data_IF_945386673886
#
_entry.id   IF_945386673886
#
_cell.length_a   1.000
_cell.length_b   1.000
_cell.length_c   1.000
_cell.angle_alpha   90.00
_cell.angle_beta   90.00
_cell.angle_gamma   90.00
#
_symmetry.space_group_name_H-M   'P 1'
#
loop_
_entity.id
_entity.type
_entity.pdbx_description
1 polymer ?
#
# COMPACT_ATOMS: atom_id res chain seq x y z
N UNK A 1 17.20 -8.44 19.56
CA UNK A 1 18.00 -7.36 18.80
C UNK A 1 16.56 -6.87 18.54
N UNK A 2 17.28 -5.47 18.12
CA UNK A 2 15.65 -4.10 17.50
C UNK A 2 14.99 -5.39 16.08
N UNK A 3 13.85 -4.55 16.24
CA UNK A 3 13.00 -4.98 15.69
C UNK A 3 13.27 -4.28 14.21
N UNK A 4 13.32 -4.82 12.65
CA UNK A 4 13.00 -3.98 11.48
C UNK A 4 11.64 -3.31 12.02
N UNK A 5 12.06 -1.60 10.94
CA UNK A 5 11.20 -1.09 10.73
C UNK A 5 10.69 -0.70 9.34
N UNK A 6 9.86 -0.36 8.99
CA UNK A 6 9.00 -0.23 7.25
C UNK A 6 8.01 0.55 7.71
N UNK A 7 7.76 1.60 6.32
CA UNK A 7 6.92 1.96 6.07
C UNK A 7 5.52 1.31 4.89
N UNK A 8 4.76 1.64 5.12
CA UNK A 8 3.44 1.06 3.92
C UNK A 8 3.33 1.73 2.45
N UNK A 9 2.98 2.48 2.48
CA UNK A 9 3.24 3.62 1.54
C UNK A 9 3.22 5.24 1.49
N UNK A 10 1.72 5.85 1.23
CA UNK A 10 1.68 7.02 1.22
C UNK A 10 2.16 7.63 2.34
N UNK A 11 2.48 8.80 1.99
CA UNK A 11 3.32 10.12 2.85
C UNK A 11 2.48 11.82 2.70
N UNK A 12 1.94 11.76 4.13
CA UNK A 12 1.71 13.51 3.91
C UNK A 12 2.83 14.47 2.74
N UNK A 13 2.34 15.06 1.54
CA UNK A 13 2.88 15.52 0.73
C UNK A 13 3.62 16.79 1.23
N UNK A 14 4.63 16.97 0.84
CA UNK A 14 5.44 18.55 1.66
C UNK A 14 4.58 19.67 0.97
N UNK A 15 4.46 21.20 1.87
CA UNK A 15 3.36 22.11 1.62
C UNK A 15 3.54 22.55 -0.65
N UNK A 16 4.73 22.41 -0.40
CA UNK A 16 5.13 23.18 -1.48
C UNK A 16 4.93 22.29 -2.79
N UNK A 17 4.34 21.02 -3.09
CA UNK A 17 4.31 19.90 -3.80
C UNK A 17 3.03 20.39 -4.94
N UNK A 18 2.38 20.97 -4.41
CA UNK A 18 0.31 20.87 -4.71
C UNK A 18 0.22 20.46 -5.79
N UNK A 19 0.63 19.00 -6.12
CA UNK A 19 0.20 17.88 -6.82
C UNK A 19 -1.47 17.07 -6.39
N UNK A 20 -2.33 17.90 -7.05
CA UNK A 20 -3.82 17.17 -6.72
C UNK A 20 -4.14 15.38 -6.40
N UNK A 21 -3.73 15.18 -5.07
CA UNK A 21 -4.10 13.44 -4.54
C UNK A 21 -5.22 13.83 -4.29
N UNK A 22 -6.17 12.34 -4.13
CA UNK A 22 -7.04 11.79 -3.25
C UNK A 22 -6.95 12.46 -1.56
N UNK A 23 -5.64 12.57 -0.78
CA UNK A 23 -5.59 13.14 0.22
C UNK A 23 -6.15 14.61 -0.07
N UNK A 24 -5.37 15.47 -0.34
CA UNK A 24 -5.48 16.95 -0.24
C UNK A 24 -7.43 17.29 -0.55
N UNK A 25 -8.18 16.61 -1.41
CA UNK A 25 -9.19 16.94 -2.02
C UNK A 25 -10.35 15.75 -1.91
N UNK A 26 -10.30 15.10 -0.60
CA UNK A 26 -11.23 14.04 -0.47
C UNK A 26 -13.32 15.08 0.49
N UNK A 27 -13.78 14.40 0.36
CA UNK A 27 -14.40 13.25 -0.93
C UNK A 27 -14.14 13.30 -2.58
N UNK A 28 -14.19 15.04 -2.57
CA UNK A 28 -14.48 15.39 -3.85
C UNK A 28 -13.36 15.34 -4.86
N UNK A 29 -12.34 14.85 -5.03
CA UNK A 29 -11.11 14.27 -6.13
C UNK A 29 -11.68 13.27 -6.78
N UNK A 30 -11.24 13.89 -7.94
CA UNK A 30 -11.50 13.09 -9.17
C UNK A 30 -10.26 12.89 -9.60
N UNK A 31 -10.42 11.68 -10.49
CA UNK A 31 -9.00 11.59 -11.36
C UNK A 31 -8.83 12.56 -12.81
N UNK A 32 -9.89 13.20 -13.27
CA UNK A 32 -9.90 14.69 -14.09
C UNK A 32 -8.95 15.63 -13.21
N UNK A 33 -9.20 15.74 -12.25
CA UNK A 33 -8.01 17.06 -11.70
C UNK A 33 -6.73 16.81 -11.58
N UNK A 34 -6.43 15.62 -11.62
CA UNK A 34 -5.17 15.53 -11.54
C UNK A 34 -4.52 15.75 -13.46
N UNK A 35 -5.27 14.89 -14.09
CA UNK A 35 -5.58 15.31 -15.51
C UNK A 35 -5.21 17.08 -15.78
N UNK A 36 -5.79 17.57 -15.47
CA UNK A 36 -6.30 19.61 -15.27
C UNK A 36 -4.81 19.36 -15.01
N UNK A 37 -4.29 19.43 -13.42
CA UNK A 37 -2.78 19.75 -13.38
C UNK A 37 -1.75 19.51 -14.03
N UNK A 38 -1.79 18.38 -15.00
CA UNK A 38 -0.77 17.76 -15.77
C UNK A 38 -1.01 18.77 -17.24
N UNK A 39 -1.97 19.15 -17.48
CA UNK A 39 -2.20 19.60 -18.89
C UNK A 39 -1.43 21.47 -18.35
N UNK A 40 -1.58 21.48 -17.39
CA UNK A 40 -1.38 23.12 -17.11
C UNK A 40 0.08 23.15 -16.59
N UNK A 41 1.01 22.08 -16.29
CA UNK A 41 2.13 21.98 -15.71
C UNK A 41 3.33 21.06 -17.14
N UNK A 42 4.43 21.78 -16.89
CA UNK A 42 5.18 21.22 -18.06
C UNK A 42 6.12 19.96 -17.31
N UNK A 43 6.07 18.83 -17.98
CA UNK A 43 7.32 17.73 -18.06
C UNK A 43 8.07 17.94 -16.70
N UNK A 44 9.43 18.99 -16.97
CA UNK A 44 10.51 19.23 -16.45
C UNK A 44 9.68 19.89 -15.28
N UNK A 45 9.03 20.93 -15.59
CA UNK A 45 8.52 21.17 -13.46
C UNK A 45 7.94 20.37 -13.04
N UNK A 46 7.35 19.54 -13.67
CA UNK A 46 6.81 18.50 -12.76
C UNK A 46 7.61 17.31 -12.27
N UNK A 47 8.54 16.40 -13.15
CA UNK A 47 9.91 15.37 -12.52
C UNK A 47 10.42 16.94 -11.41
N UNK A 48 10.73 18.07 -11.88
CA UNK A 48 11.66 18.52 -10.50
C UNK A 48 10.99 18.55 -9.26
N UNK A 49 9.59 19.14 -9.42
CA UNK A 49 8.50 19.56 -8.36
C UNK A 49 8.61 18.18 -7.44
N UNK A 50 8.46 16.51 -8.19
CA UNK A 50 8.38 15.25 -7.59
C UNK A 50 9.37 15.02 -7.53
N UNK A 51 10.42 15.12 -7.68
CA UNK A 51 11.77 14.58 -7.52
C UNK A 51 12.39 15.37 -5.86
N UNK A 52 12.21 16.80 -5.97
CA UNK A 52 12.32 17.27 -4.30
C UNK A 52 11.28 17.06 -3.51
N UNK A 53 10.60 16.58 -4.03
CA UNK A 53 9.33 16.61 -2.67
C UNK A 53 9.57 14.99 -2.78
N UNK A 54 9.95 13.84 -3.31
CA UNK A 54 10.57 12.64 -2.92
C UNK A 54 11.58 12.62 -2.05
N UNK A 55 12.79 13.31 -2.72
CA UNK A 55 13.78 13.60 -1.90
C UNK A 55 13.68 14.00 -0.17
N UNK A 56 12.54 14.81 0.23
CA UNK A 56 12.31 15.55 1.55
C UNK A 56 11.80 14.22 2.05
N UNK A 57 10.55 13.55 1.46
CA UNK A 57 10.49 12.83 2.12
C UNK A 57 10.80 11.43 2.52
N UNK A 58 12.26 11.07 1.77
CA UNK A 58 12.87 10.04 1.93
C UNK A 58 14.06 10.57 3.09
N UNK A 59 14.19 11.56 2.81
CA UNK A 59 14.99 11.92 3.59
C UNK A 59 14.80 12.16 5.92
N UNK A 60 13.08 12.44 5.69
CA UNK A 60 12.39 12.63 6.82
C UNK A 60 12.36 11.62 7.71
N UNK A 61 11.84 10.27 6.97
CA UNK A 61 11.88 8.80 6.97
C UNK A 61 12.45 8.62 7.70
N UNK A 62 14.38 8.57 6.88
CA UNK A 62 15.52 8.33 7.26
C UNK A 62 15.95 8.54 8.28
N UNK A 63 15.57 10.30 8.71
CA UNK A 63 16.09 10.96 9.83
C UNK A 63 15.19 10.10 11.29
N UNK A 64 14.17 9.74 11.28
CA UNK A 64 13.50 9.18 11.62
C UNK A 64 13.90 7.71 12.33
N UNK A 65 15.04 7.39 11.44
CA UNK A 65 15.34 5.64 11.74
C UNK A 65 14.44 4.56 10.84
N UNK A 66 13.72 4.91 9.88
CA UNK A 66 13.07 4.13 9.81
C UNK A 66 13.71 2.57 8.32
N UNK A 67 13.73 1.49 8.55
CA UNK A 67 15.20 0.99 7.97
C UNK A 67 14.65 0.54 6.36
N UNK A 68 13.32 0.39 6.23
CA UNK A 68 12.97 -0.39 5.13
C UNK A 68 11.77 1.18 4.09
N UNK A 69 12.18 2.26 4.12
CA UNK A 69 11.60 3.36 3.12
C UNK A 69 10.07 3.24 2.09
N UNK A 70 9.62 4.41 1.72
CA UNK A 70 8.80 4.59 0.72
C UNK A 70 9.06 5.57 0.03
N UNK A 71 8.46 6.19 -1.57
CA UNK A 71 8.44 7.39 -2.00
C UNK A 71 7.66 7.89 -1.45
N UNK A 72 6.54 7.87 -0.58
CA UNK A 72 5.91 8.15 -0.17
C UNK A 72 4.34 8.42 -0.93
N UNK A 73 4.40 7.94 -1.99
CA UNK A 73 3.63 7.67 -3.42
C UNK A 73 2.97 9.38 -4.09
N UNK A 74 4.19 9.93 -3.62
CA UNK A 74 4.33 11.93 -3.91
C UNK A 74 3.70 11.72 -5.45
N UNK A 75 3.78 11.39 -6.53
CA UNK A 75 4.30 10.86 -7.49
C UNK A 75 2.67 10.76 -8.03
N UNK A 76 1.87 10.09 -7.21
CA UNK A 76 0.78 9.39 -7.33
C UNK A 76 -0.67 10.34 -6.93
N UNK A 77 -1.34 10.61 -7.92
CA UNK A 77 -2.54 11.09 -7.75
C UNK A 77 -3.92 10.40 -6.66
N UNK A 78 -3.16 8.93 -7.31
CA UNK A 78 -3.77 7.74 -6.21
C UNK A 78 -3.31 6.24 -6.84
N UNK A 79 -2.89 5.91 -5.97
CA UNK A 79 -1.97 4.52 -5.77
C UNK A 79 -2.38 3.85 -6.89
N UNK A 80 -3.88 3.39 -6.96
CA UNK A 80 -4.47 2.38 -8.14
C UNK A 80 -4.85 3.50 -10.00
N UNK A 81 -5.07 4.70 -9.71
CA UNK A 81 -4.90 5.45 -10.92
C UNK A 81 -4.00 5.35 -11.42
N UNK A 82 -2.81 5.69 -10.53
CA UNK A 82 -1.65 6.20 -11.19
C UNK A 82 -0.76 4.81 -11.96
N UNK A 83 -1.27 3.45 -11.64
CA UNK A 83 -0.59 2.30 -12.31
C UNK A 83 -2.05 1.86 -13.64
N UNK A 84 -2.93 2.58 -13.39
CA UNK A 84 -4.06 2.19 -14.53
C UNK A 84 -4.14 2.83 -15.49
N UNK A 85 -3.55 3.95 -15.73
CA UNK A 85 -3.01 5.16 -16.74
C UNK A 85 -2.32 4.31 -17.40
N UNK A 86 -1.35 3.93 -17.15
CA UNK A 86 -0.40 3.33 -18.09
C UNK A 86 -1.21 1.87 -18.67
N UNK A 87 -2.31 1.08 -18.36
CA UNK A 87 -2.67 0.24 -18.86
C UNK A 87 -3.65 -0.06 -19.77
N UNK A 88 -3.54 -0.54 -21.16
CA UNK A 88 -4.30 -0.42 -21.92
C UNK A 88 -5.63 -0.81 -21.54
N UNK A 89 -6.89 -0.79 -22.01
CA UNK A 89 -8.14 -0.96 -21.83
C UNK A 89 -8.86 -0.06 -20.30
N UNK A 90 -8.25 0.91 -20.43
CA UNK A 90 -8.69 1.49 -18.87
C UNK A 90 -9.14 3.19 -19.68
N UNK A 91 -10.29 3.14 -19.82
CA UNK A 91 -11.04 4.88 -20.36
C UNK A 91 -10.67 5.50 -18.70
N UNK A 92 -10.18 6.66 -18.97
CA UNK A 92 -9.94 7.67 -17.61
C UNK A 92 -10.57 9.22 -18.57
N UNK A 93 -11.37 9.19 -19.34
CA UNK A 93 -12.24 10.01 -20.01
C UNK A 93 -13.56 10.34 -19.45
N UNK A 94 -14.24 8.84 -19.63
CA UNK A 94 -15.55 8.25 -19.21
C UNK A 94 -15.94 7.52 -18.20
N UNK A 95 -15.39 8.50 -17.17
CA UNK A 95 -16.00 7.95 -15.67
C UNK A 95 -16.95 7.40 -15.33
N UNK A 96 -17.07 6.28 -14.63
CA UNK A 96 -18.26 5.42 -14.11
C UNK A 96 -18.16 5.92 -12.77
N UNK A 97 -19.66 6.68 -12.35
CA UNK A 97 -19.89 6.32 -10.99
C UNK A 97 -20.34 5.09 -10.02
N UNK A 98 -19.43 4.73 -9.43
CA UNK A 98 -19.45 3.38 -8.79
C UNK A 98 -19.74 3.75 -6.87
N UNK A 99 -20.55 3.04 -6.54
CA UNK A 99 -20.50 2.85 -4.78
C UNK A 99 -19.11 2.02 -4.52
N UNK A 100 -18.78 2.62 -3.76
CA UNK A 100 -17.75 2.04 -2.62
C UNK A 100 -18.12 1.58 -1.36
N UNK A 101 -16.96 0.93 -0.89
CA UNK A 101 -16.98 0.38 0.05
C UNK A 101 -18.30 -0.03 1.12
N UNK A 102 -19.32 -0.86 0.36
CA UNK A 102 -20.67 -0.81 0.43
C UNK A 102 -21.46 0.12 0.81
N UNK A 103 -21.57 1.28 -0.24
CA UNK A 103 -22.02 2.27 -0.11
C UNK A 103 -21.54 3.78 0.92
N UNK A 104 -20.21 3.05 1.17
CA UNK A 104 -19.63 4.79 2.52
C UNK A 104 -19.81 6.05 1.28
N UNK A 105 -19.32 5.67 0.36
CA UNK A 105 -19.03 6.72 -0.58
C UNK A 105 -19.43 6.67 -2.15
N UNK A 106 -19.84 7.61 -2.89
CA UNK A 106 -19.75 7.31 -4.61
C UNK A 106 -18.74 8.12 -5.27
N UNK A 107 -17.80 7.40 -5.95
CA UNK A 107 -16.85 7.75 -6.78
C UNK A 107 -16.90 7.76 -8.03
N UNK A 108 -16.08 8.85 -8.99
CA UNK A 108 -16.03 8.97 -10.08
C UNK A 108 -14.76 7.83 -10.69
N UNK A 109 -14.60 6.46 -11.04
CA UNK A 109 -13.68 5.58 -11.27
C UNK A 109 -13.66 5.46 -13.20
N UNK A 110 -11.66 5.37 -13.09
CA UNK A 110 -12.26 4.84 -14.52
C UNK A 110 -12.91 3.18 -15.16
N UNK A 111 -13.00 3.22 -16.46
CA UNK A 111 -13.72 2.18 -16.36
C UNK A 111 -12.88 1.33 -17.31
N UNK A 112 -12.88 -0.38 -17.34
CA UNK A 112 -12.38 -0.90 -18.28
C UNK A 112 -13.24 -1.65 -19.60
N UNK A 113 -13.17 -0.70 -20.98
CA UNK A 113 -13.99 -1.01 -21.82
C UNK A 113 -13.35 -1.81 -22.89
N UNK A 114 -11.69 -2.35 -22.73
CA UNK A 114 -11.32 -2.90 -23.60
C UNK A 114 -10.66 -4.06 -23.04
N UNK A 115 -10.04 -4.84 -23.37
CA UNK A 115 -9.16 -6.11 -23.47
C UNK A 115 -8.42 -5.51 -22.67
N UNK A 116 -7.49 -5.84 -21.30
CA UNK A 116 -6.53 -5.64 -20.59
C UNK A 116 -5.08 -5.90 -21.06
N UNK A 117 -4.14 -5.25 -21.06
CA UNK A 117 -3.06 -5.63 -21.50
C UNK A 117 -1.73 -5.03 -20.93
N UNK A 118 -0.39 -5.29 -21.02
CA UNK A 118 0.52 -5.57 -20.49
C UNK A 118 1.42 -3.87 -21.34
N UNK A 119 1.51 -2.98 -21.27
CA UNK A 119 1.79 -1.68 -22.19
C UNK A 119 2.86 -2.24 -22.86
N UNK A 120 2.98 -1.22 -23.76
CA UNK A 120 4.55 -1.42 -24.65
C UNK A 120 5.38 -1.30 -23.99
N UNK A 121 5.37 0.06 -23.40
CA UNK A 121 6.34 0.79 -22.91
C UNK A 121 6.09 0.87 -20.80
N UNK A 122 6.69 -0.47 -20.28
CA UNK A 122 6.91 0.05 -18.71
C UNK A 122 7.87 0.17 -18.22
N UNK A 123 8.85 1.14 -18.67
CA UNK A 123 10.06 1.26 -17.89
C UNK A 123 9.64 2.54 -17.04
N UNK A 124 8.78 3.45 -16.99
CA UNK A 124 8.44 4.14 -16.55
C UNK A 124 8.18 4.23 -14.63
N UNK A 125 7.50 2.74 -14.68
CA UNK A 125 7.59 2.25 -13.01
C UNK A 125 9.17 2.07 -12.42
N UNK A 126 10.01 1.47 -12.83
CA UNK A 126 11.23 1.07 -12.92
C UNK A 126 12.33 2.37 -12.64
N UNK A 127 12.23 3.25 -13.19
CA UNK A 127 12.45 4.56 -13.60
C UNK A 127 11.78 5.74 -11.75
N UNK A 128 10.74 5.56 -11.99
CA UNK A 128 10.49 6.54 -10.74
C UNK A 128 10.62 5.41 -9.89
N UNK A 129 10.97 4.47 -9.61
CA UNK A 129 11.20 3.86 -8.46
C UNK A 129 13.18 4.36 -8.07
N UNK A 130 14.07 4.16 -9.53
CA UNK A 130 14.92 4.30 -9.26
C UNK A 130 15.65 5.28 -9.00
N UNK A 131 14.63 6.49 -9.70
CA UNK A 131 14.96 8.20 -8.70
C UNK A 131 14.51 7.94 -7.61
N UNK A 132 13.79 7.56 -6.86
CA UNK A 132 13.90 7.61 -5.61
C UNK A 132 14.52 6.92 -4.88
N UNK A 133 15.17 6.02 -5.38
CA UNK A 133 16.28 5.05 -4.44
C UNK A 133 17.59 5.77 -4.80
N UNK A 134 18.16 6.46 -5.73
CA UNK A 134 19.45 7.69 -6.20
C UNK A 134 19.13 8.47 -4.87
N UNK A 135 18.43 8.59 -4.29
CA UNK A 135 18.39 10.20 -3.39
C UNK A 135 18.13 9.83 -1.94
N UNK A 136 18.11 7.72 -1.62
CA UNK A 136 18.56 7.45 -0.39
C UNK A 136 19.10 5.99 -0.33
N UNK A 137 20.07 6.06 1.07
CA UNK A 137 20.64 5.23 1.59
C UNK A 137 20.19 3.84 1.80
N UNK A 138 19.08 4.46 2.41
CA UNK A 138 18.26 3.26 3.18
C UNK A 138 17.53 2.03 1.87
N UNK A 139 17.29 1.03 1.96
CA UNK A 139 16.27 0.42 0.83
C UNK A 139 14.87 1.06 0.77
N UNK A 140 14.72 1.21 -0.81
CA UNK A 140 13.07 1.99 -0.83
C UNK A 140 12.26 0.69 -1.60
N UNK A 141 11.34 0.92 -0.82
CA UNK A 141 10.29 -0.40 -0.83
C UNK A 141 9.35 0.36 -2.51
N UNK A 142 9.08 -0.37 -3.07
CA UNK A 142 7.72 -0.22 -4.34
C UNK A 142 6.54 -0.61 -3.67
N UNK A 143 5.67 -0.06 -4.15
CA UNK A 143 4.17 -0.23 -4.00
C UNK A 143 3.61 -0.17 -5.35
N UNK A 144 2.80 -1.28 -5.35
CA UNK A 144 1.61 -1.44 -6.69
C UNK A 144 0.72 -2.40 -6.10
N UNK A 145 -0.16 -1.51 -6.44
CA UNK A 145 -2.05 -2.35 -5.97
C UNK A 145 -2.14 -3.46 -6.71
N UNK A 146 -3.11 -4.36 -6.13
CA UNK A 146 -3.23 -5.97 -6.64
C UNK A 146 -4.47 -6.05 -7.52
N UNK A 147 -4.21 -6.97 -8.22
CA UNK A 147 -5.74 -7.58 -8.88
C UNK A 147 -6.93 -7.31 -7.95
N UNK A 148 -6.88 -7.70 -7.01
CA UNK A 148 -8.75 -7.62 -6.27
C UNK A 148 -8.98 -6.06 -6.03
N UNK A 149 -7.58 -5.44 -5.93
CA UNK A 149 -7.62 -3.69 -5.10
C UNK A 149 -8.19 -3.38 -6.35
N UNK A 150 -7.53 -3.66 -7.72
CA UNK A 150 -7.83 -2.89 -8.86
C UNK A 150 -9.56 -3.05 -9.09
N UNK A 151 -9.71 -4.09 -9.42
CA UNK A 151 -11.09 -4.63 -9.85
C UNK A 151 -12.47 -4.15 -8.80
N UNK A 152 -11.46 -3.92 -7.49
CA UNK A 152 -12.67 -3.30 -6.20
C UNK A 152 -12.87 -1.47 -6.62
N UNK A 153 -11.85 -1.22 -6.88
CA UNK A 153 -11.34 -0.01 -6.69
C UNK A 153 -11.89 0.68 -9.04
N UNK A 154 -12.36 0.23 -9.70
CA UNK A 154 -12.30 0.83 -11.00
C UNK A 154 -13.59 0.31 -11.48
N UNK A 155 -14.25 0.56 -12.66
CA UNK A 155 -15.46 -0.24 -13.39
C UNK A 155 -15.01 -1.03 -14.11
N UNK A 156 -15.79 -1.97 -14.44
CA UNK A 156 -15.90 -2.95 -15.81
C UNK A 156 -16.96 -2.77 -16.01
N UNK A 157 -16.59 -2.28 -17.66
CA UNK A 157 -17.63 -2.92 -18.82
C UNK A 157 -17.12 -3.71 -20.14
N UNK A 158 -16.36 -4.80 -19.74
CA UNK A 158 -15.88 -5.09 -20.75
C UNK A 158 -15.81 -6.43 -20.24
N UNK A 159 -15.30 -6.94 -19.36
CA UNK A 159 -15.51 -8.47 -18.75
C UNK A 159 -16.80 -8.78 -18.65
N UNK A 160 -17.57 -10.32 -18.89
CA UNK A 160 -18.26 -10.96 -18.12
C UNK A 160 -18.13 -12.02 -16.37
N UNK A 161 -16.63 -11.95 -16.99
CA UNK A 161 -16.19 -13.49 -15.61
C UNK A 161 -14.99 -12.31 -14.72
N UNK A 162 -14.83 -11.54 -13.52
CA UNK A 162 -13.97 -10.88 -12.71
C UNK A 162 -12.81 -12.07 -12.39
N UNK A 163 -13.11 -13.20 -12.82
CA UNK A 163 -11.84 -14.22 -12.20
C UNK A 163 -10.73 -14.05 -13.63
N UNK A 164 -11.62 -13.72 -14.95
CA UNK A 164 -11.01 -13.66 -16.05
C UNK A 164 -9.79 -12.47 -16.20
N UNK A 165 -10.87 -11.35 -15.79
CA UNK A 165 -10.15 -10.21 -15.19
C UNK A 165 -9.01 -10.00 -14.53
N UNK A 166 -9.21 -10.87 -13.49
CA UNK A 166 -8.50 -10.56 -12.11
C UNK A 166 -6.78 -11.95 -13.22
N UNK A 167 -7.04 -12.72 -13.72
CA UNK A 167 -6.06 -13.00 -14.31
C UNK A 167 -5.28 -12.18 -15.15
N UNK A 168 -6.04 -11.32 -16.17
CA UNK A 168 -5.48 -10.41 -16.96
C UNK A 168 -4.45 -9.56 -16.47
N UNK A 169 -4.98 -9.15 -14.85
CA UNK A 169 -4.41 -8.05 -14.26
C UNK A 169 -2.97 -8.50 -13.71
N UNK A 170 -3.24 -10.23 -13.27
CA UNK A 170 -2.01 -10.73 -12.96
C UNK A 170 -0.72 -10.25 -13.81
N UNK A 171 -0.92 -10.67 -15.40
CA UNK A 171 -0.25 -10.14 -16.15
C UNK A 171 0.56 -9.08 -16.47
N UNK A 172 -0.41 -7.81 -16.14
CA UNK A 172 -0.29 -6.85 -16.52
C UNK A 172 0.42 -6.11 -15.36
N UNK A 173 0.02 -6.84 -13.63
CA UNK A 173 1.13 -6.37 -12.29
C UNK A 173 2.40 -6.79 -12.40
N UNK A 174 2.53 -8.76 -12.94
CA UNK A 174 3.46 -9.24 -13.24
C UNK A 174 4.82 -8.72 -13.60
N UNK A 175 4.05 -8.11 -14.34
CA UNK A 175 5.61 -7.34 -15.87
C UNK A 175 5.77 -6.05 -15.52
N UNK A 176 4.59 -5.14 -14.36
CA UNK A 176 5.63 -3.92 -13.80
C UNK A 176 6.35 -4.29 -12.46
N UNK A 177 6.03 -5.56 -11.18
CA UNK A 177 6.68 -6.15 -10.79
C UNK A 177 8.62 -6.44 -11.70
N UNK A 178 8.57 -7.67 -12.41
CA UNK A 178 9.37 -7.40 -13.07
C UNK A 178 9.97 -6.50 -13.64
N UNK A 179 9.20 -5.64 -14.28
CA UNK A 179 10.32 -4.34 -14.35
C UNK A 179 10.96 -3.26 -13.10
N UNK A 180 10.15 -3.11 -12.24
CA UNK A 180 11.15 -2.98 -10.51
C UNK A 180 12.40 -3.79 -10.35
N UNK A 181 12.41 -5.14 -10.21
CA UNK A 181 13.23 -5.88 -10.11
C UNK A 181 14.49 -5.65 -10.83
N UNK A 182 14.27 -5.64 -12.40
CA UNK A 182 15.55 -5.24 -13.41
C UNK A 182 15.86 -3.93 -13.05
N UNK A 183 15.24 -2.89 -12.57
CA UNK A 183 15.87 -1.30 -11.94
C UNK A 183 16.24 -1.32 -10.90
N UNK A 184 16.06 -3.00 -10.30
CA UNK A 184 16.74 -3.41 -9.02
C UNK A 184 16.34 -3.12 -7.77
N UNK A 185 15.14 -2.61 -7.74
CA UNK A 185 14.38 -3.18 -6.55
C UNK A 185 14.13 -4.15 -5.72
N UNK A 186 14.35 -4.74 -4.67
CA UNK A 186 14.96 -6.06 -3.84
C UNK A 186 13.48 -5.73 -2.71
N UNK A 187 12.56 -4.61 -2.42
CA UNK A 187 11.41 -4.90 -1.61
C UNK A 187 10.34 -3.84 -2.15
N UNK A 188 9.13 -5.20 -2.60
CA UNK A 188 7.73 -4.74 -3.51
C UNK A 188 6.38 -5.63 -2.52
N UNK A 189 5.79 -4.41 -2.26
CA UNK A 189 4.77 -4.72 -1.85
C UNK A 189 3.45 -5.03 -2.80
N UNK A 190 2.81 -5.48 -2.57
CA UNK A 190 1.62 -6.04 -3.21
C UNK A 190 0.35 -5.42 -2.15
N UNK A 191 -0.18 -4.12 -2.61
CA UNK A 191 -1.38 -3.79 -1.95
C UNK A 191 -3.02 -4.28 -2.14
N UNK A 192 -3.14 -5.23 -1.57
CA UNK A 192 -4.59 -6.22 -1.54
C UNK A 192 -5.49 -6.11 -0.36
N UNK A 193 -5.92 -4.60 0.43
CA UNK A 193 -6.73 -4.75 1.02
C UNK A 193 -8.85 -4.88 0.56
N UNK A 194 -8.72 -4.77 -0.80
CA UNK A 194 -9.73 -5.92 -0.94
C UNK A 194 -10.60 -6.77 -0.78
N UNK A 195 -8.83 -7.58 -0.41
CA UNK A 195 -9.04 -9.42 0.00
C UNK A 195 -9.86 -9.39 1.30
N UNK A 196 -9.54 -8.51 2.52
CA UNK A 196 -10.23 -8.51 3.79
C UNK A 196 -11.32 -8.21 4.11
N UNK A 197 -12.25 -7.61 2.73
CA UNK A 197 -13.58 -7.05 2.62
C UNK A 197 -14.09 -8.22 2.04
N UNK A 198 -13.66 -9.06 1.14
CA UNK A 198 -14.45 -9.74 0.60
C UNK A 198 -13.37 -11.27 0.63
N UNK A 199 -13.17 -12.25 1.44
CA UNK A 199 -12.38 -12.73 2.27
C UNK A 199 -13.48 -14.67 0.82
N UNK A 200 -14.50 -14.38 1.08
CA UNK A 200 -14.74 -15.59 -0.08
C UNK A 200 -14.06 -15.81 -1.28
N UNK A 201 -13.61 -14.42 -1.42
CA UNK A 201 -13.63 -14.22 -3.48
C UNK A 201 -11.84 -13.99 -3.28
N UNK A 202 -11.11 -13.84 -1.78
CA UNK A 202 -10.03 -14.02 -1.63
C UNK A 202 -9.43 -15.18 -1.61
N UNK A 203 -10.37 -16.42 -0.90
CA UNK A 203 -9.69 -17.66 -1.18
C UNK A 203 -10.39 -19.06 -2.24
N UNK A 204 -11.81 -17.88 -2.96
CA UNK A 204 -11.63 -18.66 -4.73
C UNK A 204 -10.35 -18.55 -5.28
N UNK A 205 -9.40 -17.13 -5.04
CA UNK A 205 -9.03 -16.82 -7.02
C UNK A 205 -7.83 -15.49 -6.25
N UNK A 206 -8.09 -14.89 -5.32
CA UNK A 206 -7.69 -13.43 -5.16
C UNK A 206 -5.97 -13.71 -4.51
N UNK A 207 -5.70 -14.66 -3.70
CA UNK A 207 -4.52 -14.93 -2.86
C UNK A 207 -3.82 -15.75 -4.06
N UNK A 208 -4.27 -16.75 -4.69
CA UNK A 208 -3.49 -17.18 -5.90
C UNK A 208 -2.77 -15.89 -7.05
N UNK A 209 -3.70 -15.33 -6.59
CA UNK A 209 -3.39 -14.48 -8.33
C UNK A 209 -2.70 -13.36 -8.04
N UNK A 210 -2.75 -13.03 -6.70
CA UNK A 210 -1.59 -12.29 -5.85
C UNK A 210 -0.35 -13.12 -5.85
N UNK A 211 -0.43 -13.91 -5.64
CA UNK A 211 1.02 -14.48 -5.09
C UNK A 211 1.54 -15.20 -6.99
N UNK A 212 0.60 -15.25 -7.69
CA UNK A 212 1.05 -15.58 -9.54
C UNK A 212 1.40 -13.89 -9.76
N UNK A 213 1.10 -12.41 -9.22
CA UNK A 213 2.09 -11.39 -9.41
C UNK A 213 3.66 -11.32 -9.60
N UNK A 214 3.74 -12.23 -8.38
CA UNK A 214 5.78 -12.52 -8.54
C UNK A 214 5.66 -13.81 -9.39
N UNK A 215 5.48 -14.34 -9.95
CA UNK A 215 5.72 -15.48 -10.92
C UNK A 215 7.24 -15.24 -11.77
N UNK A 216 7.81 -16.12 -11.73
CA UNK A 216 9.56 -15.86 -11.92
C UNK A 216 10.10 -14.93 -11.57
N UNK A 217 9.95 -14.06 -10.13
CA UNK A 217 10.73 -13.39 -8.73
C UNK A 217 11.24 -14.35 -8.78
N UNK A 218 12.62 -13.74 -8.07
CA UNK A 218 13.79 -14.82 -7.83
C UNK A 218 13.62 -14.61 -5.86
N UNK A 219 14.76 -15.21 -5.31
CA UNK A 219 14.41 -14.88 -3.78
C UNK A 219 15.35 -14.11 -3.66
N UNK A 220 16.04 -13.24 -4.06
CA UNK A 220 16.68 -12.23 -3.35
C UNK A 220 15.35 -10.58 -3.33
N UNK A 221 14.32 -10.97 -4.11
CA UNK A 221 13.46 -9.90 -3.94
C UNK A 221 12.42 -10.36 -2.41
N UNK A 222 12.18 -9.27 -1.32
CA UNK A 222 11.11 -9.59 -0.48
C UNK A 222 9.65 -9.21 -1.10
N UNK A 223 9.08 -10.30 -0.90
CA UNK A 223 7.36 -9.97 -1.26
C UNK A 223 6.77 -9.59 -0.18
N UNK A 224 5.87 -8.44 -0.16
CA UNK A 224 5.06 -8.48 0.37
C UNK A 224 3.97 -8.38 0.37
N UNK A 225 3.16 -8.68 0.83
CA UNK A 225 0.97 -8.43 0.88
C UNK A 225 0.56 -7.56 1.67
N UNK A 226 0.11 -6.18 1.56
CA UNK A 226 -0.04 -5.38 2.25
C UNK A 226 -2.08 -5.70 2.27
N UNK A 227 -2.49 -5.78 3.85
CA UNK A 227 -3.92 -5.72 4.03
C UNK A 227 -4.41 -5.18 4.93
N UNK A 228 -5.33 -3.89 4.89
CA UNK A 228 -5.84 -3.19 5.60
C UNK A 228 -7.74 -3.36 5.82
N UNK A 229 -7.56 -3.46 6.79
CA UNK A 229 -9.20 -3.62 6.89
C UNK A 229 -10.52 -2.34 6.35
N UNK A 230 -9.38 -1.00 6.68
CA UNK A 230 -10.68 -0.11 5.88
C UNK A 230 -9.61 1.90 5.98
N UNK A 231 -9.98 2.56 5.37
CA UNK A 231 -9.22 3.23 5.37
C UNK A 231 -10.15 4.97 5.49
N UNK A 232 -10.43 5.56 6.60
CA UNK A 232 -11.27 6.93 6.61
C UNK A 232 -11.22 8.19 5.59
N UNK A 233 -12.27 8.90 5.67
CA UNK A 233 -12.45 10.11 4.61
C UNK A 233 -11.31 11.33 5.71
N UNK A 234 -11.37 11.09 6.56
CA UNK A 234 -10.97 12.40 7.73
C UNK A 234 -10.04 11.91 8.69
N UNK A 235 -9.16 12.44 9.21
CA UNK A 235 -8.34 13.00 10.65
C UNK A 235 -9.77 12.89 11.59
N UNK A 236 -9.26 11.54 12.76
CA UNK A 236 -10.30 11.48 13.64
C UNK A 236 -11.86 10.83 13.64
N UNK A 237 -11.89 10.49 12.10
CA UNK A 237 -13.39 9.42 11.80
C UNK A 237 -13.28 8.92 12.50
N UNK A 238 -14.30 7.85 13.23
CA UNK A 238 -14.71 6.65 13.78
C UNK A 238 -15.94 5.51 13.34
N UNK A 239 -16.26 6.41 12.19
CA UNK A 239 -17.87 5.57 11.83
C UNK A 239 -17.38 5.32 10.56
N UNK A 240 -16.55 5.19 9.93
CA UNK A 240 -16.02 4.18 8.75
C UNK A 240 -16.66 2.92 8.80
N UNK A 241 -16.36 2.49 7.70
CA UNK A 241 -16.66 0.78 7.88
C UNK A 241 -15.40 0.14 7.35
N UNK A 242 -15.23 -0.53 8.34
CA UNK A 242 -14.27 -1.92 8.80
C UNK A 242 -14.80 -3.48 7.93
N UNK A 243 -14.03 -3.89 7.62
CA UNK A 243 -14.03 -5.32 6.90
C UNK A 243 -14.32 -6.27 8.40
N UNK A 244 -15.02 -7.39 8.38
CA UNK A 244 -15.41 -8.21 9.59
C UNK A 244 -13.95 -9.18 10.10
N UNK A 245 -14.33 -8.61 11.28
CA UNK A 245 -13.13 -8.67 12.76
C UNK A 245 -12.03 -10.04 12.47
N UNK A 246 -13.43 -11.28 11.71
CA UNK A 246 -12.62 -12.49 11.61
C UNK A 246 -12.13 -12.69 10.37
N UNK A 247 -12.42 -11.41 9.41
CA UNK A 247 -11.83 -11.60 7.82
C UNK A 247 -10.53 -12.12 7.54
N UNK A 248 -9.48 -11.51 8.99
CA UNK A 248 -7.89 -12.12 8.72
C UNK A 248 -7.91 -13.33 8.92
N UNK A 249 -8.76 -14.16 10.05
CA UNK A 249 -8.94 -15.42 10.21
C UNK A 249 -8.88 -16.63 8.49
N UNK A 250 -9.95 -16.05 8.20
CA UNK A 250 -10.37 -16.81 7.34
C UNK A 250 -9.37 -16.93 6.39
N UNK A 251 -8.48 -15.98 6.20
CA UNK A 251 -7.47 -16.06 5.04
C UNK A 251 -6.20 -16.11 5.52
N UNK A 252 -5.81 -16.12 6.76
CA UNK A 252 -4.60 -16.37 7.49
C UNK A 252 -3.68 -17.16 7.22
N UNK A 253 -4.03 -18.79 7.36
CA UNK A 253 -3.50 -19.83 6.69
C UNK A 253 -3.37 -19.98 4.84
N UNK A 254 -4.49 -19.25 4.38
CA UNK A 254 -3.83 -19.76 2.86
C UNK A 254 -2.72 -18.18 2.77
N UNK A 255 -2.71 -17.29 3.44
CA UNK A 255 -1.74 -15.99 2.76
C UNK A 255 -0.25 -16.84 3.36
N UNK A 256 -0.47 -17.17 4.57
CA UNK A 256 0.86 -18.17 4.88
C UNK A 256 1.49 -18.95 3.79
N UNK A 257 0.34 -20.09 3.53
CA UNK A 257 0.97 -20.69 2.27
C UNK A 257 1.15 -20.10 0.97
N UNK A 258 0.79 -19.05 0.55
CA UNK A 258 1.11 -17.92 -0.94
C UNK A 258 2.23 -18.25 -1.00
N UNK A 259 3.62 -17.81 -0.47
CA UNK A 259 4.83 -17.49 -0.83
C UNK A 259 5.10 -16.45 -0.75
N UNK A 260 4.20 -15.17 0.29
CA UNK A 260 4.90 -13.99 0.20
C UNK A 260 5.68 -13.84 1.52
N UNK A 261 6.97 -13.56 1.45
CA UNK A 261 7.85 -13.09 2.67
C UNK A 261 7.24 -12.69 3.90
N UNK A 262 6.46 -11.74 3.58
CA UNK A 262 5.71 -10.68 4.22
C UNK A 262 4.38 -10.60 4.13
N UNK A 263 3.45 -10.64 5.82
CA UNK A 263 1.99 -10.44 5.29
C UNK A 263 1.82 -9.28 6.48
N UNK A 264 1.42 -7.99 5.90
CA UNK A 264 1.21 -6.92 6.49
C UNK A 264 -0.27 -6.61 7.27
N UNK A 265 -0.49 -5.97 8.53
CA UNK A 265 -1.37 -6.48 8.83
C UNK A 265 -1.96 -5.52 10.04
N UNK A 266 -3.06 -4.51 10.12
CA UNK A 266 -3.77 -3.51 10.49
C UNK A 266 -4.30 -3.92 11.97
N UNK A 267 -3.79 -3.59 12.81
CA UNK A 267 -3.66 -3.41 14.55
C UNK A 267 -3.22 -2.29 15.62
N UNK A 268 -3.21 -1.66 15.50
CA UNK A 268 -3.58 0.15 15.53
C UNK A 268 -4.85 0.52 15.94
N UNK A 269 -5.40 0.27 14.99
CA UNK A 269 -6.81 0.94 14.86
C UNK A 269 -7.89 0.43 15.47
N UNK A 270 -7.63 -1.32 15.23
CA UNK A 270 -8.36 -2.19 15.79
C UNK A 270 -7.96 -3.55 16.45
N UNK A 271 -7.43 -3.74 17.51
CA UNK A 271 -6.36 -4.97 17.62
C UNK A 271 -6.74 -6.66 17.54
N UNK A 272 -5.94 -7.09 17.04
CA UNK A 272 -6.77 -8.39 16.34
C UNK A 272 -6.44 -9.07 17.53
N UNK A 273 -6.91 -10.14 18.11
CA UNK A 273 -6.84 -11.38 18.37
C UNK A 273 -5.87 -12.01 18.79
N UNK A 274 -5.20 -12.38 19.75
CA UNK A 274 -3.60 -12.77 19.33
C UNK A 274 -3.12 -13.57 18.46
N UNK A 275 -4.51 -15.19 18.95
CA UNK A 275 -4.53 -16.19 18.42
C UNK A 275 -4.70 -16.42 16.64
N UNK A 276 -4.43 -14.51 15.95
CA UNK A 276 -3.90 -14.72 14.75
C UNK A 276 -2.65 -15.00 14.42
N UNK A 277 -2.28 -14.28 14.75
CA UNK A 277 -0.31 -14.72 14.89
C UNK A 277 -0.35 -16.22 14.78
N UNK A 278 -0.86 -16.85 15.40
CA UNK A 278 -0.34 -18.27 15.72
C UNK A 278 -0.54 -19.26 14.01
N UNK A 279 -1.34 -18.73 13.30
CA UNK A 279 -1.30 -18.95 11.76
C UNK A 279 -0.46 -18.42 10.76
N UNK A 280 0.57 -17.52 11.58
CA UNK A 280 1.82 -17.27 10.45
C UNK A 280 3.41 -17.82 11.07
N UNK A 281 3.66 -18.82 10.01
CA UNK A 281 4.63 -19.53 10.14
C UNK A 281 5.36 -19.67 9.55
N UNK A 282 5.42 -19.28 8.33
CA UNK A 282 6.38 -18.68 6.93
C UNK A 282 6.71 -17.60 7.00
N UNK A 283 5.63 -16.89 6.31
CA UNK A 283 5.53 -15.55 6.53
C UNK A 283 5.82 -14.62 7.81
N UNK A 284 6.95 -13.18 7.45
CA UNK A 284 6.78 -12.84 8.30
C UNK A 284 5.50 -11.46 8.89
N UNK A 285 5.39 -11.17 10.01
CA UNK A 285 4.76 -10.25 10.27
C UNK A 285 4.84 -8.71 9.93
N UNK A 286 4.32 -8.27 9.09
CA UNK A 286 4.70 -6.15 9.02
C UNK A 286 3.38 -5.92 9.68
N UNK A 287 3.56 -5.34 11.61
CA UNK A 287 2.77 -5.22 12.17
C UNK A 287 2.19 -3.78 12.41
N UNK A 288 1.28 -3.25 12.04
CA UNK A 288 0.61 -2.17 12.14
C UNK A 288 0.28 -1.71 13.33
N UNK A 289 1.58 -0.88 14.18
CA UNK A 289 1.34 -0.15 15.53
C UNK A 289 0.81 1.19 15.34
N UNK A 290 0.75 1.76 14.98
CA UNK A 290 0.30 3.04 15.08
C UNK A 290 -0.58 3.60 14.18
N UNK A 291 -1.68 3.99 14.10
CA UNK A 291 -3.02 4.47 13.96
C UNK A 291 -2.63 5.75 12.46
N UNK A 292 -2.98 5.20 11.88
CA UNK A 292 -3.05 5.93 10.78
C UNK A 292 -3.96 7.45 10.40
N UNK A 293 -4.67 7.29 10.46
CA UNK A 293 -6.18 8.65 10.81
C UNK A 293 -6.16 8.72 12.35
N UNK A 294 -5.48 8.90 13.23
CA UNK A 294 -6.11 9.67 14.88
C UNK A 294 -5.05 10.45 15.08
N UNK A 295 -5.43 11.48 15.38
CA UNK A 295 -4.29 12.69 15.96
C UNK A 295 -3.51 12.06 17.39
N UNK A 296 -4.27 11.23 18.06
CA UNK A 296 -3.65 10.68 19.27
C UNK A 296 -2.52 10.06 18.96
N UNK A 297 -1.55 10.45 19.73
CA UNK A 297 -0.17 9.55 19.17
C UNK A 297 0.17 8.39 20.44
N UNK A 298 0.58 7.31 20.09
CA UNK A 298 0.81 6.31 20.99
C UNK A 298 2.09 6.32 21.20
N UNK A 299 2.09 5.84 22.67
CA UNK A 299 3.13 5.52 23.34
C UNK A 299 4.02 4.54 23.46
N UNK A 300 5.07 5.35 23.73
CA UNK A 300 6.39 3.83 23.48
C UNK A 300 5.89 2.51 24.04
N UNK A 301 5.58 2.93 25.39
CA UNK A 301 5.06 1.59 26.26
C UNK A 301 4.14 0.54 25.32
N UNK A 302 3.21 1.16 25.23
CA UNK A 302 1.88 1.21 24.45
C UNK A 302 2.16 -0.19 22.85
N UNK A 303 2.85 0.70 22.46
CA UNK A 303 4.09 0.04 21.19
C UNK A 303 4.21 -1.21 21.82
N UNK A 304 5.45 -1.08 22.21
CA UNK A 304 6.15 -1.82 23.15
C UNK A 304 5.44 -3.51 23.72
N UNK A 305 4.24 -3.03 24.64
CA UNK A 305 3.56 -4.07 25.31
C UNK A 305 2.73 -4.92 24.34
N UNK A 306 2.09 -4.35 22.90
CA UNK A 306 1.99 -4.70 21.88
C UNK A 306 2.77 -5.91 21.12
N UNK A 307 3.95 -5.15 21.02
CA UNK A 307 5.20 -5.94 20.31
C UNK A 307 5.27 -7.13 20.96
N UNK A 308 5.51 -7.04 22.17
CA UNK A 308 5.98 -7.98 23.19
C UNK A 308 4.90 -8.82 23.30
N UNK A 309 3.46 -8.58 23.16
CA UNK A 309 2.76 -9.86 23.36
C UNK A 309 2.08 -10.55 21.88
N UNK A 310 2.42 -10.22 20.71
CA UNK A 310 2.61 -10.65 19.27
C UNK A 310 3.63 -11.75 19.38
N UNK A 311 4.95 -11.05 19.78
CA UNK A 311 5.71 -12.01 20.19
C UNK A 311 5.82 -13.27 20.49
N UNK A 312 5.08 -13.29 21.21
CA UNK A 312 4.58 -15.02 22.36
C UNK A 312 3.98 -15.72 21.30
N UNK A 313 3.95 -15.19 20.43
CA UNK A 313 2.64 -16.06 19.03
C UNK A 313 3.33 -16.11 18.08
N UNK A 314 4.62 -15.71 17.38
CA UNK A 314 5.28 -15.69 16.31
C UNK A 314 6.80 -16.86 16.62
N UNK A 315 7.10 -17.14 15.64
CA UNK A 315 8.73 -18.44 15.58
C UNK A 315 9.59 -17.94 16.17
N UNK A 316 9.60 -16.83 16.05
CA UNK A 316 10.78 -15.73 16.39
C UNK A 316 11.22 -14.68 16.28
N UNK A 317 11.52 -13.43 17.10
CA UNK A 317 11.75 -11.93 16.42
C UNK A 317 11.86 -12.05 15.23
N UNK A 318 13.17 -12.30 14.98
CA UNK A 318 12.61 -11.87 12.84
C UNK A 318 11.73 -12.37 12.18
N UNK A 319 10.28 -12.59 12.73
CA UNK A 319 9.35 -13.21 12.10
C UNK A 319 8.25 -11.58 12.27
N UNK A 320 8.92 -10.98 13.17
CA UNK A 320 8.22 -9.31 13.77
C UNK A 320 8.90 -8.35 12.69
N UNK A 321 8.13 -7.65 12.27
CA UNK A 321 8.44 -5.92 11.51
C UNK A 321 7.57 -4.78 11.96
N UNK A 322 7.81 -4.03 12.47
CA UNK A 322 7.05 -2.97 12.85
C UNK A 322 6.70 -1.96 11.44
N UNK A 323 5.94 -1.82 11.57
CA UNK A 323 4.87 -0.46 10.92
C UNK A 323 3.65 -0.06 10.82
N UNK A 324 3.59 1.57 10.45
CA UNK A 324 1.77 2.07 10.45
C UNK A 324 0.73 0.84 10.13
N UNK A 325 -0.15 0.76 10.84
CA UNK A 325 -1.38 0.63 10.10
C UNK A 325 -1.59 0.28 8.25
N UNK A 326 -1.52 1.38 8.05
CA UNK A 326 -1.37 1.72 6.79
C UNK A 326 -0.89 3.38 6.13
N UNK A 327 -0.70 3.67 4.90
CA UNK A 327 -0.43 4.95 4.20
C UNK A 327 -0.73 5.93 5.34
N UNK A 328 -0.11 6.89 5.59
CA UNK A 328 0.11 8.34 6.40
C UNK A 328 -0.32 9.49 5.92
N UNK A 329 -0.91 9.27 4.48
CA UNK A 329 -1.14 10.49 4.01
C UNK A 329 -1.85 11.50 4.58
N UNK A 330 -2.77 11.20 5.50
CA UNK A 330 -3.58 12.39 6.31
C UNK A 330 -2.95 13.00 7.40
N UNK A 331 -2.03 12.48 8.33
CA UNK A 331 -1.65 12.59 9.46
C UNK A 331 -0.60 14.28 9.07
N UNK A 332 -1.16 15.18 9.69
CA UNK A 332 0.05 16.18 10.41
C UNK A 332 1.10 16.24 10.59
N UNK A 333 1.85 16.64 10.13
CA UNK A 333 3.31 16.13 10.28
C UNK A 333 4.33 16.52 11.80
N UNK A 334 3.26 16.78 12.68
CA UNK A 334 4.00 17.06 13.93
C UNK A 334 3.43 15.61 14.56
N UNK A 335 2.35 15.43 14.34
CA UNK A 335 1.45 14.02 14.63
C UNK A 335 2.45 12.78 14.18
N UNK A 336 2.53 13.26 12.94
CA UNK A 336 3.35 12.04 12.45
C UNK A 336 4.55 11.36 13.06
N UNK A 337 5.92 12.63 12.65
CA UNK A 337 6.86 12.40 13.29
C UNK A 337 6.84 11.71 14.57
N UNK A 338 5.77 12.81 15.88
CA UNK A 338 5.38 12.11 16.91
C UNK A 338 5.45 10.24 16.89
N UNK A 339 4.36 10.37 16.30
CA UNK A 339 3.57 8.92 16.23
C UNK A 339 4.95 8.04 15.53
N UNK A 340 6.13 8.48 14.35
CA UNK A 340 6.96 7.25 13.71
C UNK A 340 8.40 7.69 14.94
N UNK A 341 8.54 8.58 15.67
CA UNK A 341 9.80 8.09 16.98
C UNK A 341 9.48 7.43 17.61
N UNK A 342 7.93 7.61 18.48
CA UNK A 342 6.98 6.53 19.53
C UNK A 342 7.46 5.15 18.54
N UNK A 343 7.76 4.89 17.85
CA UNK A 343 7.44 3.69 17.42
C UNK A 343 8.76 3.21 16.67
N UNK A 344 9.79 3.96 15.97
CA UNK A 344 11.10 3.17 16.20
C UNK A 344 12.03 2.98 17.44
N UNK A 345 11.24 4.05 17.85
CA UNK A 345 12.28 4.07 19.61
C UNK A 345 11.58 2.68 20.43
N UNK A 346 10.29 2.61 20.26
CA UNK A 346 9.65 0.73 20.89
C UNK A 346 10.24 -0.45 20.26
N UNK A 347 10.49 -0.26 18.71
CA UNK A 347 11.21 -1.21 18.28
C UNK A 347 12.43 -1.40 18.45
N UNK A 348 13.21 -0.52 18.31
CA UNK A 348 14.74 -0.26 18.29
C UNK A 348 14.97 -0.95 20.28
N UNK A 349 14.12 -0.67 21.50
CA UNK A 349 14.27 -1.18 22.26
C UNK A 349 13.61 -2.66 23.22
N UNK A 350 13.11 -3.36 21.49
CA UNK A 350 12.75 -4.90 21.81
C UNK A 350 13.91 -5.91 22.67
N UNK A 351 13.79 -6.79 23.06
CA UNK A 351 14.82 -7.73 23.61
C UNK A 351 15.84 -8.83 22.20
#
# INVERSE_FOLDING_TARGET
MPLETTMIGSYPQPIHSKIPTWFTNKPDFKPSDFNKFMNCTSTEDYEALVDKAVKETLNEQTSLGIDVVTDGEIRRDNYINHLCRHVKGFDFTNLTKKSCRNGAWVAEVPTIREKLGVPEDISWIGNEWKSAQLNCEKPVKATVPGPMTIIGSTANAFYDDLKELSSDLVKVVNAHIKNLVQAGCRHIQLDEPVMVRTPDIALDYGIDHASQCFDGIGGDVVKTVHLCCGYPLYLDQTDYPKADKDAYFMIADKLDQAGFDEVSLEDAHRRNDLSLFDHFKKSKIVLGSVAIARSRVESVEEIRSRLRDVLKHLPSADHLIVAPDCGLGFLPKDILRAKLNNMVEAASTMP
#
